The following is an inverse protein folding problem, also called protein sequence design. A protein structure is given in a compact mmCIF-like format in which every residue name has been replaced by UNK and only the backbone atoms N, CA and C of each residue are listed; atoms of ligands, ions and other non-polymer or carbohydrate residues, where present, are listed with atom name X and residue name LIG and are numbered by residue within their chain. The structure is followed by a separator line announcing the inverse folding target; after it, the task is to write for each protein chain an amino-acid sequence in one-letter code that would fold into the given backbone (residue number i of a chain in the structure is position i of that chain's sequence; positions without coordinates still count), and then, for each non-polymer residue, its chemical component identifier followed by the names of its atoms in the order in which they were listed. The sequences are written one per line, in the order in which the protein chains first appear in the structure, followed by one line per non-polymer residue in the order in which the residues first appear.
data_IF_539592710756
#
_entry.id   IF_539592710756
#
_cell.length_a   1.000
_cell.length_b   1.000
_cell.length_c   1.000
_cell.angle_alpha   90.00
_cell.angle_beta   90.00
_cell.angle_gamma   90.00
#
_symmetry.space_group_name_H-M   'P 1'
#
loop_
_entity.id
_entity.type
_entity.pdbx_description
1 polymer ?
#
# COMPACT_ATOMS: atom_id res chain seq x y z
N UNK A 1 13.16 9.05 21.18
CA UNK A 1 11.81 9.14 20.91
C UNK A 1 12.62 9.60 18.63
N UNK A 2 12.33 8.87 17.85
CA UNK A 2 12.72 9.08 16.46
C UNK A 2 11.35 9.89 15.73
N UNK A 3 12.33 10.90 14.82
CA UNK A 3 11.75 11.60 14.53
C UNK A 3 11.71 11.65 13.16
N UNK A 4 10.24 11.60 12.00
CA UNK A 4 10.15 11.67 11.17
C UNK A 4 10.31 12.71 10.56
N UNK A 5 11.26 12.52 9.40
CA UNK A 5 11.84 13.69 8.62
C UNK A 5 11.20 13.70 7.53
N UNK A 6 11.22 12.76 6.43
CA UNK A 6 10.39 12.76 5.54
C UNK A 6 9.27 11.47 5.42
N UNK A 7 8.42 11.20 4.20
CA UNK A 7 7.34 10.33 4.38
C UNK A 7 7.02 10.01 2.62
N UNK A 8 7.51 8.49 2.56
CA UNK A 8 7.59 8.09 1.47
C UNK A 8 5.98 7.61 1.30
N UNK A 9 5.03 7.82 0.17
CA UNK A 9 3.54 7.51 -0.22
C UNK A 9 3.86 6.00 -1.47
N UNK A 10 3.39 4.97 -1.00
CA UNK A 10 3.58 3.97 -1.60
C UNK A 10 2.28 3.40 -2.37
N UNK A 11 1.75 3.27 -3.16
CA UNK A 11 0.46 2.63 -3.68
C UNK A 11 -0.12 2.40 -5.07
N UNK A 12 -1.39 3.23 -5.07
CA UNK A 12 -1.79 2.90 -6.45
C UNK A 12 -3.01 4.43 -6.36
N UNK A 13 -3.82 4.63 -6.99
CA UNK A 13 -4.21 5.61 -7.67
C UNK A 13 -5.12 6.40 -6.69
N UNK A 14 -5.45 5.73 -5.29
CA UNK A 14 -5.68 6.65 -4.07
C UNK A 14 -4.80 7.63 -3.99
N UNK A 15 -3.07 7.90 -3.89
CA UNK A 15 -2.52 8.03 -3.34
C UNK A 15 -1.99 9.08 -4.75
N UNK A 16 -1.87 8.48 -6.02
CA UNK A 16 -1.38 8.92 -6.92
C UNK A 16 -2.52 9.70 -7.70
N UNK A 17 -3.01 10.61 -7.00
CA UNK A 17 -4.51 10.91 -7.52
C UNK A 17 -4.98 12.62 -8.28
N UNK A 18 -3.40 12.93 -8.61
CA UNK A 18 -3.39 14.00 -9.15
C UNK A 18 -4.30 14.11 -10.14
N UNK A 19 -4.21 13.42 -11.22
CA UNK A 19 -5.38 13.24 -12.61
C UNK A 19 -6.56 13.25 -12.51
N UNK A 20 -7.30 13.15 -10.96
CA UNK A 20 -8.78 12.73 -10.77
C UNK A 20 -9.25 13.68 -9.74
N UNK A 21 -8.42 14.69 -9.32
CA UNK A 21 -8.80 15.73 -8.47
C UNK A 21 -8.71 17.62 -9.34
N UNK A 22 -8.88 18.38 -8.60
CA UNK A 22 -8.56 19.77 -8.92
C UNK A 22 -7.52 19.74 -8.78
N UNK A 23 -6.57 21.04 -8.93
CA UNK A 23 -5.09 21.60 -8.76
C UNK A 23 -4.98 21.83 -7.68
N UNK A 24 -3.65 20.98 -6.60
CA UNK A 24 -3.76 21.48 -5.22
C UNK A 24 -4.67 20.62 -4.27
N UNK A 25 -5.52 19.70 -4.83
CA UNK A 25 -6.81 18.90 -4.08
C UNK A 25 -5.77 17.49 -4.09
N UNK A 26 -5.02 16.76 -4.47
CA UNK A 26 -3.80 16.29 -4.89
C UNK A 26 -3.69 15.58 -2.97
N UNK A 27 -3.06 14.31 -2.76
CA UNK A 27 -3.17 14.01 -1.69
C UNK A 27 -2.12 14.23 -1.07
N UNK A 28 -1.13 14.31 -1.90
CA UNK A 28 0.57 14.87 -1.78
C UNK A 28 0.48 16.67 -1.69
N UNK A 29 -0.19 17.03 -2.07
CA UNK A 29 -0.45 18.62 -1.86
C UNK A 29 -1.32 18.86 -0.32
N UNK A 30 -2.38 17.90 -0.50
CA UNK A 30 -2.92 18.53 0.76
C UNK A 30 -1.78 17.89 1.98
N UNK A 31 -1.02 16.94 2.16
CA UNK A 31 0.01 16.70 3.01
C UNK A 31 1.06 17.64 3.22
N UNK A 32 1.72 17.71 2.04
CA UNK A 32 2.34 19.31 1.92
C UNK A 32 2.13 20.24 2.64
N UNK A 33 1.06 20.96 2.70
CA UNK A 33 -0.28 22.00 3.61
C UNK A 33 0.38 21.65 4.64
N UNK A 34 0.23 19.98 5.07
CA UNK A 34 -0.35 20.30 6.72
C UNK A 34 1.02 20.00 7.25
N UNK A 35 1.94 19.73 6.48
CA UNK A 35 3.09 19.07 6.99
C UNK A 35 4.24 19.60 6.58
N UNK A 36 5.30 20.12 7.20
CA UNK A 36 6.77 20.93 6.59
C UNK A 36 7.57 20.04 6.54
N UNK A 37 7.62 18.50 6.36
CA UNK A 37 8.47 17.06 5.88
C UNK A 37 8.27 16.89 4.79
N UNK A 38 9.71 16.53 4.17
CA UNK A 38 9.23 15.93 2.56
C UNK A 38 8.40 14.70 2.66
N UNK A 39 7.49 14.73 1.58
CA UNK A 39 7.06 13.77 0.82
C UNK A 39 7.37 13.18 -0.54
N UNK A 40 7.46 12.16 -0.67
CA UNK A 40 8.00 11.75 -2.21
C UNK A 40 6.75 10.56 -2.35
N UNK A 41 6.34 11.06 -3.43
CA UNK A 41 5.32 10.03 -4.02
C UNK A 41 6.08 9.03 -5.49
N UNK A 42 5.58 7.59 -4.57
CA UNK A 42 6.08 6.02 -5.04
C UNK A 42 5.00 5.83 -5.70
N UNK A 43 3.67 5.99 -5.20
CA UNK A 43 2.36 5.60 -6.06
C UNK A 43 2.00 5.75 -7.51
N UNK A 44 1.67 4.63 -7.96
CA UNK A 44 1.63 4.43 -9.36
C UNK A 44 0.08 3.80 -9.57
N UNK A 45 -0.74 4.93 -10.39
CA UNK A 45 -1.99 4.46 -10.71
C UNK A 45 -1.97 2.95 -11.73
N UNK A 46 -3.16 2.14 -10.99
CA UNK A 46 -3.19 0.64 -11.42
C UNK A 46 -2.19 -0.08 -10.62
N UNK A 47 -1.39 -0.03 -9.53
CA UNK A 47 -0.33 -0.53 -9.07
C UNK A 47 -1.26 -1.77 -8.30
N UNK A 48 -1.12 -2.88 -8.14
CA UNK A 48 -1.22 -4.23 -6.82
C UNK A 48 -0.33 -4.11 -6.04
N UNK A 49 -0.55 -5.06 -4.93
CA UNK A 49 0.26 -5.56 -3.79
C UNK A 49 1.77 -5.71 -4.59
N UNK A 50 2.16 -6.56 -5.70
CA UNK A 50 2.96 -7.42 -6.12
C UNK A 50 3.75 -6.05 -6.89
N UNK A 51 3.03 -5.15 -7.65
CA UNK A 51 3.96 -4.42 -7.77
C UNK A 51 4.39 -3.34 -7.11
N UNK A 52 4.21 -3.14 -5.85
CA UNK A 52 4.10 -2.31 -4.74
C UNK A 52 5.59 -2.92 -4.13
N UNK A 53 5.62 -4.47 -3.87
CA UNK A 53 6.59 -4.90 -3.07
C UNK A 53 7.73 -4.38 -4.06
N UNK A 54 7.92 -4.83 -5.55
CA UNK A 54 8.91 -4.71 -6.44
C UNK A 54 9.33 -3.15 -6.16
N UNK A 55 8.84 -2.22 -5.51
CA UNK A 55 9.74 -0.72 -5.49
C UNK A 55 10.10 -0.70 -4.38
N UNK A 56 9.53 -1.74 -3.29
CA UNK A 56 9.61 -2.00 -1.77
C UNK A 56 11.50 -2.35 -1.83
N UNK A 57 11.40 -3.15 -2.61
CA UNK A 57 12.49 -4.45 -2.80
C UNK A 57 13.79 -3.50 -3.67
N UNK A 58 13.38 -2.77 -4.96
CA UNK A 58 14.34 -1.64 -5.19
C UNK A 58 14.75 -0.67 -4.23
N UNK A 59 14.07 0.16 -3.47
CA UNK A 59 14.36 0.75 -2.32
C UNK A 59 15.47 -0.22 -1.36
N UNK A 60 15.59 -1.39 -1.25
CA UNK A 60 16.47 -2.10 -0.31
C UNK A 60 16.18 -2.27 0.73
N UNK A 61 16.83 -3.27 1.94
CA UNK A 61 16.72 -3.47 3.07
C UNK A 61 17.58 -2.47 4.13
N UNK A 62 17.56 -1.69 3.85
CA UNK A 62 18.86 -0.16 4.42
C UNK A 62 16.82 0.40 5.38
N UNK A 63 16.94 0.70 6.39
CA UNK A 63 15.96 0.87 7.00
C UNK A 63 16.56 2.71 7.65
N UNK A 64 16.22 3.39 7.17
CA UNK A 64 16.21 5.07 7.28
C UNK A 64 15.21 5.42 8.41
N UNK A 65 15.65 5.49 9.92
CA UNK A 65 14.48 5.45 10.79
C UNK A 65 13.71 7.06 10.96
N UNK A 66 14.38 7.92 10.09
CA UNK A 66 13.64 9.15 9.54
C UNK A 66 12.70 9.27 8.99
N UNK A 67 12.68 8.07 7.91
CA UNK A 67 11.69 7.94 6.79
C UNK A 67 10.67 7.19 6.72
N UNK A 68 9.16 7.63 7.41
CA UNK A 68 7.92 7.04 7.40
C UNK A 68 7.44 6.48 6.17
N UNK A 69 6.43 5.80 5.94
CA UNK A 69 6.31 5.13 5.08
C UNK A 69 4.55 5.17 5.17
N UNK A 70 3.59 5.35 3.63
CA UNK A 70 1.88 5.16 3.41
C UNK A 70 2.14 4.42 2.71
N UNK A 71 1.39 3.14 3.07
CA UNK A 71 1.55 2.00 2.23
C UNK A 71 -0.27 2.34 1.82
N UNK A 72 -1.19 1.90 0.35
CA UNK A 72 -2.01 2.27 0.27
C UNK A 72 -2.23 1.22 -0.81
N UNK A 73 -2.44 -0.12 -0.95
CA UNK A 73 -2.47 -1.38 -1.64
C UNK A 73 -3.63 -2.51 -1.64
N UNK A 74 -3.98 -3.01 -2.65
CA UNK A 74 -4.73 -4.24 -2.38
C UNK A 74 -6.02 -3.96 -3.10
N UNK A 75 -6.55 -2.45 -3.45
CA UNK A 75 -7.67 -2.04 -4.70
C UNK A 75 -7.56 -2.75 -5.92
N UNK A 76 -6.83 -2.84 -6.26
CA UNK A 76 -6.35 -3.14 -8.04
C UNK A 76 -6.52 -5.45 -7.72
N UNK A 77 -5.90 -5.21 -6.71
CA UNK A 77 -5.47 -6.76 -6.29
C UNK A 77 -7.56 -7.43 -6.49
N UNK A 78 -7.84 -6.83 -5.50
CA UNK A 78 -9.92 -6.84 -5.38
C UNK A 78 -10.06 -6.73 -6.21
N UNK A 79 -10.24 -5.96 -7.32
CA UNK A 79 -10.81 -6.11 -8.79
C UNK A 79 -10.61 -6.90 -10.13
N UNK A 80 -9.18 -7.49 -9.89
CA UNK A 80 -8.52 -8.47 -10.22
C UNK A 80 -9.26 -9.93 -10.10
N UNK A 81 -10.17 -9.77 -8.78
CA UNK A 81 -10.47 -10.93 -8.58
C UNK A 81 -12.51 -10.48 -8.25
N UNK A 82 -12.69 -9.57 -8.55
CA UNK A 82 -13.75 -9.39 -8.80
C UNK A 82 -14.90 -9.95 -8.83
N UNK A 83 -14.70 -11.34 -9.84
CA UNK A 83 -15.54 -12.56 -10.27
C UNK A 83 -15.91 -12.93 -8.84
N UNK A 84 -15.01 -13.07 -8.05
CA UNK A 84 -15.57 -13.23 -6.98
C UNK A 84 -16.16 -12.45 -6.06
N UNK A 85 -15.91 -11.21 -5.98
CA UNK A 85 -16.77 -10.03 -5.17
C UNK A 85 -18.36 -9.87 -5.68
N UNK A 86 -18.42 -10.09 -7.16
CA UNK A 86 -19.31 -9.82 -7.90
C UNK A 86 -20.23 -10.85 -8.18
N UNK A 87 -20.12 -12.88 -7.77
CA UNK A 87 -20.78 -13.50 -7.18
C UNK A 87 -21.87 -13.37 -6.04
N UNK A 88 -22.65 -13.14 -6.63
CA UNK A 88 -24.41 -13.26 -5.74
C UNK A 88 -24.38 -13.07 -4.35
N UNK A 89 -24.92 -12.09 -3.59
CA UNK A 89 -24.81 -11.91 -1.82
C UNK A 89 -25.95 -13.11 -1.45
N UNK A 90 -25.78 -14.42 -1.46
CA UNK A 90 -26.87 -15.51 -1.19
C UNK A 90 -25.23 -16.17 0.53
N UNK A 91 -25.84 -15.39 1.60
CA UNK A 91 -25.33 -16.02 2.66
C UNK A 91 -23.76 -16.85 2.45
N UNK A 92 -22.95 -16.31 3.36
CA UNK A 92 -21.99 -16.49 4.43
C UNK A 92 -20.83 -15.57 4.93
N UNK A 93 -20.87 -15.78 6.36
CA UNK A 93 -20.32 -14.89 7.28
C UNK A 93 -18.57 -14.72 7.20
N UNK A 94 -18.15 -16.63 6.28
CA UNK A 94 -16.90 -16.18 6.47
C UNK A 94 -16.24 -16.16 5.41
N UNK A 95 -16.69 -15.96 4.24
CA UNK A 95 -15.94 -15.47 3.28
C UNK A 95 -14.70 -14.50 2.78
N UNK A 96 -14.86 -13.12 4.00
CA UNK A 96 -13.48 -12.59 3.74
C UNK A 96 -12.82 -13.38 4.61
N UNK A 97 -12.88 -14.29 5.67
CA UNK A 97 -11.75 -14.77 5.37
C UNK A 97 -11.23 -15.73 4.84
N UNK A 98 -11.70 -16.22 3.49
CA UNK A 98 -11.08 -17.30 2.40
C UNK A 98 -10.43 -16.42 1.18
N UNK A 99 -11.05 -15.19 1.30
CA UNK A 99 -10.23 -14.16 0.18
C UNK A 99 -8.58 -13.55 1.00
N UNK A 100 -8.71 -13.43 2.62
CA UNK A 100 -7.90 -13.28 3.06
C UNK A 100 -6.79 -14.23 3.20
N UNK A 101 -7.09 -15.88 3.41
CA UNK A 101 -6.45 -16.88 3.51
C UNK A 101 -5.70 -17.70 2.26
N UNK A 102 -6.59 -17.42 0.94
CA UNK A 102 -5.61 -17.64 0.06
C UNK A 102 -4.32 -16.79 -0.49
N UNK A 103 -4.81 -15.30 -0.54
CA UNK A 103 -3.42 -15.02 -0.35
C UNK A 103 -2.38 -14.45 0.46
N UNK A 104 -2.95 -14.61 2.02
CA UNK A 104 -2.23 -14.44 3.77
C UNK A 104 -1.29 -15.31 3.69
N UNK A 105 -1.35 -17.12 3.13
CA UNK A 105 -0.53 -17.62 2.86
C UNK A 105 0.53 -18.41 2.30
N UNK A 106 0.78 -17.23 0.90
CA UNK A 106 1.55 -16.90 0.85
C UNK A 106 2.55 -15.40 1.19
N UNK A 107 1.97 -14.44 0.92
CA UNK A 107 2.57 -13.01 1.73
C UNK A 107 3.08 -12.42 3.36
N UNK A 108 2.30 -13.07 3.84
CA UNK A 108 2.77 -12.95 5.29
C UNK A 108 3.95 -14.18 5.86
N UNK A 109 3.82 -15.12 5.33
CA UNK A 109 5.48 -16.08 5.50
C UNK A 109 6.22 -15.39 5.04
N UNK A 110 6.21 -14.58 4.33
CA UNK A 110 7.36 -13.87 3.77
C UNK A 110 7.78 -12.35 4.74
N UNK A 111 6.56 -11.91 4.82
CA UNK A 111 6.79 -10.50 5.97
C UNK A 111 7.27 -11.18 7.12
N UNK A 112 6.56 -12.23 7.59
CA UNK A 112 7.47 -12.67 8.98
C UNK A 112 8.23 -13.46 9.16
N UNK A 113 9.02 -13.79 7.60
CA UNK A 113 10.13 -14.37 8.03
C UNK A 113 11.15 -13.61 8.11
N UNK A 114 11.25 -12.36 6.72
CA UNK A 114 12.12 -11.71 6.88
C UNK A 114 11.87 -10.79 8.49
N UNK A 115 10.77 -10.21 9.36
CA UNK A 115 10.95 -9.65 10.68
C UNK A 115 11.47 -11.17 11.61
N UNK A 116 11.64 -12.30 11.33
CA UNK A 116 11.57 -12.82 12.67
C UNK A 116 13.38 -13.28 12.56
N UNK A 117 13.48 -13.48 11.19
CA UNK A 117 15.10 -14.41 10.99
C UNK A 117 16.22 -12.87 11.80
N UNK A 118 15.46 -11.71 12.46
CA UNK A 118 16.70 -10.81 13.17
C UNK A 118 16.20 -10.81 14.05
N UNK A 119 16.95 -11.73 15.31
CA UNK A 119 17.20 -12.15 16.58
C UNK A 119 18.39 -12.36 17.26
#
# INVERSE_FOLDING_TARGET
MTTILSIDLLGDSILDNASYVDSGEAVIDQIFKLSPISVSLLAVDGDTTADTFCILDEMGDDPKPETGAVVSVGGNDALQNSSILMATCLDHPDRWRRIFDHKKSTLLKDICVKASSRT
#
